data_IF_606921428540
#
_entry.id   IF_606921428540
#
_cell.length_a   1.000
_cell.length_b   1.000
_cell.length_c   1.000
_cell.angle_alpha   90.00
_cell.angle_beta   90.00
_cell.angle_gamma   90.00
#
_symmetry.space_group_name_H-M   'P 1'
#
loop_
_entity.id
_entity.type
_entity.pdbx_description
1 polymer ?
#
# COMPACT_ATOMS: atom_id res chain seq x y z
N UNK A 1 -25.02 17.10 18.69
CA UNK A 1 -25.14 15.98 18.37
C UNK A 1 -23.83 15.48 18.13
N UNK A 2 -22.87 16.03 17.43
CA UNK A 2 -21.53 15.39 17.46
C UNK A 2 -20.56 15.04 18.62
N UNK A 3 -21.16 16.01 19.50
CA UNK A 3 -20.34 15.47 21.17
C UNK A 3 -20.66 14.26 21.87
N UNK A 4 -22.01 13.50 21.36
CA UNK A 4 -22.59 12.34 22.09
C UNK A 4 -22.21 11.40 21.05
N UNK A 5 -21.35 11.21 20.10
CA UNK A 5 -21.11 10.04 19.17
C UNK A 5 -19.63 9.99 19.63
N UNK A 6 -18.51 11.13 20.00
CA UNK A 6 -17.26 11.03 20.46
C UNK A 6 -17.06 10.61 21.89
N UNK A 7 -18.10 10.77 22.48
CA UNK A 7 -17.89 10.08 23.94
C UNK A 7 -18.11 8.28 24.30
N UNK A 8 -19.14 8.27 23.14
CA UNK A 8 -18.87 6.37 23.10
C UNK A 8 -17.68 5.80 21.85
N UNK A 9 -17.42 6.58 21.14
CA UNK A 9 -15.84 5.99 20.55
C UNK A 9 -14.86 6.00 21.48
N UNK A 10 -14.75 7.25 21.98
CA UNK A 10 -13.59 7.00 23.21
C UNK A 10 -13.69 6.75 24.90
N UNK A 11 -14.23 5.77 24.79
CA UNK A 11 -13.98 5.28 26.54
C UNK A 11 -13.11 4.47 26.43
N UNK A 12 -12.03 5.06 27.95
CA UNK A 12 -10.88 3.92 27.56
C UNK A 12 -10.96 2.60 28.21
N UNK A 13 -11.76 1.83 28.26
CA UNK A 13 -11.46 0.63 28.79
C UNK A 13 -12.33 -0.78 28.39
N UNK A 14 -12.94 -0.82 26.74
CA UNK A 14 -13.21 -1.63 25.98
C UNK A 14 -13.21 -2.07 24.83
N UNK A 15 -11.98 -2.15 24.56
CA UNK A 15 -12.79 -3.13 22.69
C UNK A 15 -10.71 -3.48 22.46
N UNK A 16 -10.41 -4.62 23.36
CA UNK A 16 -8.97 -5.53 22.59
C UNK A 16 -10.19 -6.48 21.90
N UNK A 17 -9.52 -6.55 20.38
CA UNK A 17 -10.65 -7.18 19.55
C UNK A 17 -11.42 -6.87 18.38
N UNK A 18 -12.24 -5.49 18.59
CA UNK A 18 -13.22 -5.20 17.60
C UNK A 18 -12.78 -4.27 16.88
N UNK A 19 -12.70 -4.19 15.11
CA UNK A 19 -12.89 -2.74 14.54
C UNK A 19 -13.05 -1.96 14.96
N UNK A 20 -12.63 -0.54 14.91
CA UNK A 20 -13.23 0.64 15.38
C UNK A 20 -13.96 0.84 14.03
N UNK A 21 -15.35 0.82 14.42
CA UNK A 21 -16.89 0.88 13.60
C UNK A 21 -16.62 1.46 12.52
N UNK A 22 -15.97 2.48 12.20
CA UNK A 22 -15.47 4.03 11.42
C UNK A 22 -13.70 4.45 11.39
N UNK A 23 -13.55 3.15 10.91
CA UNK A 23 -11.85 4.08 11.27
C UNK A 23 -11.63 5.28 10.41
N UNK A 24 -11.95 5.23 9.25
CA UNK A 24 -11.82 6.60 8.49
C UNK A 24 -12.25 8.28 9.59
N UNK A 25 -13.13 8.10 10.14
CA UNK A 25 -13.61 9.09 10.99
C UNK A 25 -12.49 9.17 11.57
N UNK A 26 -11.84 9.02 12.75
CA UNK A 26 -10.79 8.75 13.43
C UNK A 26 -9.55 9.48 12.34
N UNK A 27 -9.26 8.81 11.59
CA UNK A 27 -8.38 9.87 10.53
C UNK A 27 -8.98 11.18 10.20
N UNK A 28 -10.14 11.28 9.75
CA UNK A 28 -10.69 12.61 9.67
C UNK A 28 -10.76 13.61 10.77
N UNK A 29 -10.95 13.06 11.77
CA UNK A 29 -11.26 14.12 12.82
C UNK A 29 -9.88 14.70 13.39
N UNK A 30 -8.51 13.60 13.17
CA UNK A 30 -7.06 14.22 13.40
C UNK A 30 -6.72 15.39 12.27
N UNK A 31 -7.44 14.99 11.06
CA UNK A 31 -6.53 15.98 9.93
C UNK A 31 -7.34 17.52 10.55
N UNK A 32 -8.86 17.29 10.45
CA UNK A 32 -9.73 18.27 10.45
C UNK A 32 -9.23 19.21 11.92
N UNK A 33 -9.02 18.79 12.96
CA UNK A 33 -9.48 19.08 14.29
C UNK A 33 -7.74 19.35 14.80
N UNK A 34 -7.19 20.05 14.45
CA UNK A 34 -5.74 19.99 14.99
C UNK A 34 -5.45 20.77 16.55
N UNK A 35 -6.46 21.72 16.94
CA UNK A 35 -6.54 22.49 17.95
C UNK A 35 -7.77 23.01 18.90
N UNK A 36 -8.54 21.68 18.87
CA UNK A 36 -9.59 22.18 19.35
C UNK A 36 -9.77 20.51 20.47
N UNK A 37 -9.13 19.63 20.40
CA UNK A 37 -8.80 18.65 21.29
C UNK A 37 -8.33 19.56 22.61
N UNK A 38 -9.48 19.47 23.59
CA UNK A 38 -9.30 19.99 24.45
C UNK A 38 -8.48 19.40 25.51
N UNK A 39 -8.07 18.53 25.41
CA UNK A 39 -6.82 17.16 26.09
C UNK A 39 -5.90 17.65 25.39
N UNK A 40 -5.29 18.06 23.95
CA UNK A 40 -4.08 18.10 24.17
C UNK A 40 -3.30 17.26 23.26
N UNK A 41 -4.03 16.08 22.89
CA UNK A 41 -4.02 14.43 22.91
C UNK A 41 -3.20 14.94 21.17
N UNK A 42 -3.39 15.79 20.29
CA UNK A 42 -3.07 15.70 19.25
C UNK A 42 -2.29 17.59 18.82
N UNK A 43 -1.56 17.73 18.10
CA UNK A 43 -1.27 19.25 18.07
C UNK A 43 -0.70 19.02 16.69
N UNK A 44 -1.09 20.19 15.31
CA UNK A 44 -0.70 20.24 14.06
C UNK A 44 0.53 21.29 13.95
N UNK A 45 1.32 21.24 12.81
CA UNK A 45 2.05 21.85 12.17
C UNK A 45 2.39 22.20 10.93
N UNK A 46 1.97 23.59 9.97
CA UNK A 46 1.87 23.34 8.46
C UNK A 46 2.89 24.36 8.29
N UNK A 47 3.74 23.81 7.07
CA UNK A 47 5.21 24.50 6.34
C UNK A 47 4.78 24.46 5.09
N UNK A 48 4.47 25.26 4.26
CA UNK A 48 3.81 25.09 3.28
C UNK A 48 2.72 23.92 2.62
N UNK A 49 3.39 23.38 1.85
CA UNK A 49 2.48 21.94 1.62
C UNK A 49 2.85 20.73 2.25
N UNK A 50 3.92 20.47 3.39
CA UNK A 50 4.28 20.28 4.27
C UNK A 50 3.31 20.25 5.81
N UNK A 51 2.30 18.85 6.15
CA UNK A 51 1.72 19.39 7.37
C UNK A 51 1.91 18.10 8.33
N UNK A 52 1.89 18.54 9.48
CA UNK A 52 3.15 17.40 10.53
C UNK A 52 1.61 17.04 11.39
N UNK A 53 1.06 16.27 11.81
CA UNK A 53 0.15 16.02 13.09
C UNK A 53 0.68 14.99 14.15
N UNK A 54 1.16 15.67 14.91
CA UNK A 54 1.89 14.88 16.37
C UNK A 54 0.72 14.28 17.41
N UNK A 55 0.85 12.91 17.36
CA UNK A 55 0.13 12.42 18.17
C UNK A 55 0.35 11.70 19.58
N UNK A 56 0.50 12.63 20.21
CA UNK A 56 1.00 12.21 21.81
C UNK A 56 0.63 11.44 22.92
N UNK A 57 -0.38 10.90 22.78
CA UNK A 57 -1.49 9.71 23.39
C UNK A 57 -0.91 8.65 22.50
N UNK A 58 -1.07 7.32 23.53
CA UNK A 58 -0.30 6.15 23.36
C UNK A 58 -1.18 5.42 22.59
N UNK A 59 -2.42 5.55 23.23
CA UNK A 59 -3.29 4.44 22.99
C UNK A 59 -4.10 5.27 21.71
N UNK A 60 -4.08 6.32 21.48
CA UNK A 60 -4.73 7.11 20.54
C UNK A 60 -3.44 6.64 18.98
N UNK A 61 -2.36 6.32 19.24
CA UNK A 61 -1.50 6.40 17.99
C UNK A 61 -1.41 4.84 17.78
N UNK A 62 -1.78 4.26 18.60
CA UNK A 62 -2.35 2.22 18.07
C UNK A 62 -3.45 2.40 17.73
N UNK A 63 -4.66 3.10 18.42
CA UNK A 63 -5.97 3.10 17.11
C UNK A 63 -5.87 4.08 15.93
N UNK A 64 -4.60 5.04 15.56
CA UNK A 64 -4.99 5.81 14.36
C UNK A 64 -3.56 4.42 13.27
N UNK A 65 -3.11 3.55 13.99
CA UNK A 65 -2.17 2.92 13.33
C UNK A 65 -2.64 1.46 12.77
N UNK A 66 -3.90 1.29 13.73
CA UNK A 66 -4.72 0.20 13.29
C UNK A 66 -5.96 0.52 12.49
N UNK A 67 -6.47 1.97 12.19
CA UNK A 67 -7.42 2.30 11.35
C UNK A 67 -6.64 2.51 10.07
N UNK A 68 -5.74 3.20 9.71
CA UNK A 68 -4.72 3.64 8.78
C UNK A 68 -4.51 2.24 8.31
N UNK A 69 -4.25 0.83 8.91
CA UNK A 69 -3.91 -0.20 8.22
C UNK A 69 -5.15 -1.36 8.25
N UNK A 70 -6.39 -0.94 8.22
CA UNK A 70 -7.72 -1.90 8.38
C UNK A 70 -7.86 -1.79 7.32
N UNK A 71 -7.69 -0.41 6.15
CA UNK A 71 -7.79 -0.13 4.69
C UNK A 71 -7.26 -1.21 4.09
N UNK A 72 -5.98 -1.74 4.52
CA UNK A 72 -5.40 -3.24 3.65
C UNK A 72 -5.94 -4.61 4.71
N UNK A 73 -6.92 -4.74 5.45
CA UNK A 73 -7.54 -5.57 5.89
C UNK A 73 -9.19 -5.76 4.83
N UNK A 74 -9.22 -5.89 3.65
CA UNK A 74 -10.34 -5.99 2.82
C UNK A 74 -11.35 -7.12 3.29
N UNK A 75 -12.70 -6.22 3.86
CA UNK A 75 -13.70 -7.50 4.04
C UNK A 75 -13.52 -8.56 4.66
N UNK A 76 -12.46 -8.28 6.15
CA UNK A 76 -12.36 -9.06 6.73
C UNK A 76 -11.41 -9.96 6.65
N UNK A 77 -10.17 -9.78 5.89
CA UNK A 77 -9.31 -10.70 5.43
C UNK A 77 -7.71 -10.14 6.48
N UNK A 78 -7.11 -11.14 6.49
CA UNK A 78 -6.26 -11.14 7.70
C UNK A 78 -5.18 -11.94 7.11
N UNK A 79 -3.48 -11.16 7.00
CA UNK A 79 -2.74 -12.06 6.54
C UNK A 79 -1.93 -12.46 8.57
N UNK A 80 -1.76 -13.33 8.68
CA UNK A 80 -0.72 -13.45 10.17
C UNK A 80 0.71 -14.49 9.43
N UNK A 81 1.68 -14.03 9.48
CA UNK A 81 3.44 -14.86 9.52
C UNK A 81 2.69 -16.01 11.05
N UNK A 82 2.75 -17.39 11.07
CA UNK A 82 2.80 -18.22 11.58
C UNK A 82 4.03 -18.82 12.00
N UNK A 83 4.80 -18.49 13.17
CA UNK A 83 5.76 -19.38 12.84
C UNK A 83 6.49 -19.30 14.58
N UNK A 84 6.48 -20.61 15.35
CA UNK A 84 7.61 -20.64 16.64
C UNK A 84 9.20 -20.08 16.58
N UNK A 85 9.60 -19.44 17.45
CA UNK A 85 10.85 -19.10 17.37
C UNK A 85 11.68 -19.84 16.15
N UNK A 86 12.03 -19.64 15.07
CA UNK A 86 13.47 -20.19 14.49
C UNK A 86 13.46 -20.88 13.52
N UNK A 87 12.54 -21.68 12.24
CA UNK A 87 13.04 -22.16 11.49
C UNK A 87 11.64 -22.06 10.13
N UNK A 88 10.80 -21.92 10.51
CA UNK A 88 9.57 -21.71 9.16
C UNK A 88 8.50 -20.78 9.37
N UNK A 89 8.66 -20.01 8.24
CA UNK A 89 7.65 -18.80 8.44
C UNK A 89 6.18 -19.11 7.17
N UNK A 90 5.76 -19.91 7.98
CA UNK A 90 4.07 -20.11 7.00
C UNK A 90 3.12 -18.76 7.14
N UNK A 91 2.58 -18.62 5.93
CA UNK A 91 1.74 -17.18 6.19
C UNK A 91 0.44 -17.91 6.39
N UNK A 92 -0.58 -17.74 7.26
CA UNK A 92 -2.20 -17.90 7.54
C UNK A 92 -3.18 -16.72 7.06
N UNK A 93 -4.14 -17.48 6.24
CA UNK A 93 -5.11 -16.50 5.47
C UNK A 93 -6.05 -16.58 6.59
N UNK A 94 -6.99 -15.68 7.11
CA UNK A 94 -7.99 -15.38 7.61
C UNK A 94 -9.14 -14.71 7.03
N UNK A 95 -10.02 -14.99 7.40
CA UNK A 95 -11.51 -14.62 5.92
C UNK A 95 -12.60 -14.40 7.00
N UNK A 96 -12.80 -13.45 7.61
CA UNK A 96 -14.38 -13.18 8.41
C UNK A 96 -15.05 -12.27 7.54
N UNK A 97 -15.55 -12.52 6.68
CA UNK A 97 -16.72 -11.55 5.63
C UNK A 97 -17.88 -10.93 6.70
N UNK A 98 -18.44 -9.49 6.20
CA UNK A 98 -18.84 -9.09 6.91
C UNK A 98 -20.27 -9.51 6.32
N UNK A 99 -20.74 -10.33 5.60
CA UNK A 99 -22.01 -11.03 4.88
C UNK A 99 -21.71 -12.61 5.72
N UNK A 100 -23.07 -12.93 6.53
CA UNK A 100 -23.69 -13.72 7.37
C UNK A 100 -23.69 -15.19 6.91
N UNK A 101 -24.12 -14.84 5.20
CA UNK A 101 -24.17 -15.93 4.58
C UNK A 101 -23.00 -16.80 4.01
N UNK A 102 -21.42 -15.64 3.91
CA UNK A 102 -20.38 -16.37 3.77
C UNK A 102 -19.82 -16.88 4.86
N UNK A 103 -18.96 -18.12 4.70
CA UNK A 103 -18.37 -18.93 5.60
C UNK A 103 -16.83 -18.47 5.84
N UNK A 104 -17.14 -18.67 7.39
CA UNK A 104 -15.52 -17.99 7.91
C UNK A 104 -14.51 -18.76 7.36
N UNK A 105 -13.49 -18.34 6.57
CA UNK A 105 -12.29 -19.23 5.76
C UNK A 105 -10.89 -19.02 6.87
N UNK A 106 -10.54 -20.09 7.00
CA UNK A 106 -8.79 -20.12 7.83
C UNK A 106 -7.74 -20.76 6.38
N UNK A 107 -7.06 -20.33 6.32
CA UNK A 107 -6.38 -20.98 4.74
C UNK A 107 -4.45 -20.82 5.13
N UNK A 108 -4.37 -22.52 5.46
CA UNK A 108 -2.81 -22.02 5.87
C UNK A 108 -1.99 -22.27 4.37
N UNK A 109 -0.95 -21.16 4.00
CA UNK A 109 -0.39 -21.33 3.23
C UNK A 109 0.84 -22.62 3.27
N UNK A 110 1.65 -23.35 2.17
CA UNK A 110 2.53 -23.74 2.39
C UNK A 110 3.72 -23.23 3.03
N UNK A 111 4.92 -23.86 3.71
CA UNK A 111 5.93 -23.05 4.61
C UNK A 111 6.86 -22.36 3.89
N UNK A 112 7.21 -20.96 3.89
CA UNK A 112 8.62 -20.31 2.79
C UNK A 112 9.71 -21.21 3.32
N UNK A 113 10.68 -21.42 2.79
CA UNK A 113 12.27 -21.36 3.09
C UNK A 113 12.86 -19.98 4.37
N UNK A 114 13.55 -21.04 5.05
CA UNK A 114 13.86 -20.31 6.94
C UNK A 114 14.81 -18.87 5.66
N UNK A 115 14.37 -18.15 6.34
CA UNK A 115 15.17 -16.29 6.61
C UNK A 115 14.15 -15.58 4.95
N UNK A 116 13.35 -16.34 4.73
CA UNK A 116 12.66 -15.88 3.61
C UNK A 116 11.31 -14.22 4.19
N UNK A 117 11.77 -13.21 3.96
CA UNK A 117 10.83 -12.31 3.86
C UNK A 117 9.74 -11.79 3.00
N UNK A 118 8.78 -11.51 3.03
CA UNK A 118 7.97 -11.49 2.47
C UNK A 118 7.20 -9.54 2.07
N UNK A 119 7.40 -9.40 1.17
CA UNK A 119 7.14 -7.69 0.96
C UNK A 119 5.89 -7.56 0.73
N UNK A 120 5.36 -8.60 -0.28
CA UNK A 120 4.07 -8.53 -0.86
C UNK A 120 3.01 -9.85 -1.08
N UNK A 121 1.83 -10.04 -0.82
CA UNK A 121 1.16 -11.05 -1.30
C UNK A 121 -0.26 -10.55 -1.55
N UNK A 122 -0.27 -11.09 -2.41
CA UNK A 122 -1.46 -10.91 -3.27
C UNK A 122 -2.09 -11.94 -3.96
N UNK A 123 -3.29 -11.70 -3.60
CA UNK A 123 -4.40 -13.12 -4.06
C UNK A 123 -5.51 -12.54 -5.79
N UNK A 124 -5.42 -13.85 -6.58
CA UNK A 124 -6.63 -13.87 -7.40
C UNK A 124 -8.20 -13.51 -7.37
N UNK A 125 -8.65 -14.04 -6.07
CA UNK A 125 -9.87 -13.73 -4.94
C UNK A 125 -9.76 -13.37 -3.78
N UNK A 126 -10.67 -13.29 -3.77
CA UNK A 126 -10.89 -13.34 -1.97
C UNK A 126 -10.74 -14.79 -1.57
N UNK A 127 -10.86 -15.24 -0.74
CA UNK A 127 -10.64 -17.05 -0.20
C UNK A 127 -11.54 -17.52 -0.12
N UNK A 128 -12.06 -18.58 -0.86
CA UNK A 128 -13.18 -19.43 -1.22
C UNK A 128 -12.75 -20.88 -1.31
N UNK A 129 -13.65 -21.87 -0.93
CA UNK A 129 -12.58 -23.50 -1.03
C UNK A 129 -13.36 -23.88 -2.62
N UNK A 130 -12.20 -23.18 -3.46
CA UNK A 130 -12.14 -23.44 -4.97
C UNK A 130 -10.61 -23.59 -5.15
N UNK A 131 -10.68 -24.65 -6.11
CA UNK A 131 -8.85 -24.64 -7.12
C UNK A 131 -8.49 -23.75 -6.90
N UNK A 132 -8.85 -22.95 -7.81
CA UNK A 132 -8.67 -22.16 -9.08
C UNK A 132 -8.57 -20.32 -8.80
N UNK A 133 -8.17 -20.89 -7.43
CA UNK A 133 -7.68 -19.00 -6.78
C UNK A 133 -6.20 -19.41 -6.68
N UNK A 134 -5.54 -18.63 -6.76
CA UNK A 134 -4.17 -18.23 -6.48
C UNK A 134 -3.63 -17.13 -5.45
N UNK A 135 -2.46 -17.63 -5.08
CA UNK A 135 -1.30 -16.24 -4.32
C UNK A 135 -0.46 -16.12 -4.89
N UNK A 136 -0.27 -15.40 -5.09
CA UNK A 136 1.29 -14.77 -5.19
C UNK A 136 2.50 -13.79 -4.05
N UNK A 137 3.14 -14.57 -3.74
CA UNK A 137 4.01 -14.13 -2.96
C UNK A 137 5.06 -13.31 -3.72
N UNK A 138 6.08 -11.72 -3.07
CA UNK A 138 6.80 -11.52 -3.55
C UNK A 138 7.73 -11.23 -2.41
N UNK A 139 8.86 -12.40 -2.57
CA UNK A 139 10.01 -12.30 -1.65
C UNK A 139 10.92 -11.06 -1.53
N UNK A 140 11.75 -10.57 -0.24
CA UNK A 140 13.08 -9.75 -0.40
C UNK A 140 14.15 -10.31 -1.90
N UNK A 141 14.92 -9.29 -2.32
CA UNK A 141 15.34 -10.06 -3.66
C UNK A 141 14.72 -9.79 -5.15
N UNK A 142 13.43 -9.87 -5.24
CA UNK A 142 12.53 -9.43 -6.59
C UNK A 142 12.06 -10.86 -7.00
N UNK A 143 12.38 -12.08 -5.73
CA UNK A 143 11.70 -13.34 -6.36
C UNK A 143 10.25 -13.72 -6.01
N UNK A 144 9.69 -13.77 -7.25
CA UNK A 144 8.14 -13.82 -7.00
C UNK A 144 7.57 -15.77 -6.85
N UNK A 145 6.71 -15.89 -6.46
CA UNK A 145 6.72 -17.66 -5.70
C UNK A 145 4.53 -17.49 -6.20
N UNK A 146 3.96 -18.61 -6.63
CA UNK A 146 2.91 -18.56 -6.45
C UNK A 146 2.53 -19.92 -5.76
N UNK A 147 1.60 -19.76 -5.78
CA UNK A 147 1.00 -21.05 -4.73
C UNK A 147 -0.47 -20.89 -4.98
N UNK A 148 -1.09 -22.41 -5.28
CA UNK A 148 -2.69 -22.63 -5.36
C UNK A 148 -3.30 -23.14 -3.71
N UNK A 149 -4.02 -22.77 -3.14
CA UNK A 149 -4.15 -23.07 -1.85
C UNK A 149 -5.11 -24.24 -1.62
N UNK A 150 -5.86 -24.72 -2.29
CA UNK A 150 -6.38 -25.75 -2.47
C UNK A 150 -6.43 -26.76 -3.55
N UNK A 151 -5.03 -26.84 -3.91
CA UNK A 151 -4.58 -27.16 -5.42
C UNK A 151 -3.81 -28.10 -5.04
N UNK A 152 -2.42 -28.10 -5.57
CA UNK A 152 -1.31 -28.12 -5.40
C UNK A 152 -0.44 -28.25 -3.63
N UNK A 153 -1.36 -27.15 -3.29
CA UNK A 153 -0.09 -26.57 -1.88
C UNK A 153 1.06 -26.45 -1.53
N UNK A 154 2.00 -26.50 -2.89
CA UNK A 154 3.42 -25.89 -2.72
C UNK A 154 3.55 -24.63 -3.22
N UNK A 155 4.55 -24.21 -3.01
CA UNK A 155 5.59 -22.53 -3.81
C UNK A 155 5.76 -23.29 -5.15
N UNK A 156 5.32 -22.51 -6.41
CA UNK A 156 5.92 -22.70 -7.68
C UNK A 156 6.55 -21.79 -7.81
N UNK A 157 8.10 -21.00 -7.63
CA UNK A 157 9.20 -20.51 -7.94
C UNK A 157 8.84 -19.97 -9.17
N UNK A 158 8.32 -18.56 -9.76
CA UNK A 158 8.22 -18.09 -11.23
C UNK A 158 10.04 -17.60 -11.88
N UNK A 159 10.18 -18.21 -12.71
CA UNK A 159 11.57 -17.54 -13.06
C UNK A 159 11.79 -16.20 -13.73
N UNK A 160 11.95 -15.11 -12.58
CA UNK A 160 12.32 -14.23 -12.64
C UNK A 160 13.73 -13.29 -12.90
N UNK A 161 14.05 -12.44 -13.86
CA UNK A 161 15.52 -11.75 -13.88
C UNK A 161 14.98 -10.91 -13.11
N UNK A 162 16.11 -10.84 -11.82
CA UNK A 162 15.94 -9.29 -10.61
C UNK A 162 16.02 -8.43 -11.55
N UNK A 163 16.26 -7.55 -12.94
CA UNK A 163 15.87 -6.62 -13.69
C UNK A 163 14.59 -6.26 -14.25
N UNK A 164 13.37 -7.52 -14.08
CA UNK A 164 12.65 -7.31 -14.27
C UNK A 164 11.16 -7.45 -13.19
N UNK A 165 11.77 -7.32 -11.77
CA UNK A 165 10.90 -6.69 -10.71
C UNK A 165 11.39 -5.42 -9.96
N UNK A 166 10.51 -4.59 -9.96
CA UNK A 166 11.05 -3.46 -9.08
C UNK A 166 11.20 -4.17 -7.62
N UNK A 167 12.20 -4.38 -6.61
CA UNK A 167 12.22 -4.29 -5.03
C UNK A 167 11.56 -4.04 -4.51
N UNK A 168 11.22 -2.99 -4.34
CA UNK A 168 10.75 -1.77 -3.77
C UNK A 168 8.53 -1.61 -3.78
N UNK A 169 8.32 -1.93 -5.32
CA UNK A 169 7.26 -2.33 -5.37
C UNK A 169 5.91 -3.54 -5.30
N UNK A 170 5.10 -3.09 -4.78
CA UNK A 170 3.94 -4.37 -4.25
C UNK A 170 3.72 -5.25 -5.74
N UNK A 171 3.04 -6.19 -5.57
CA UNK A 171 2.20 -6.79 -6.95
C UNK A 171 0.68 -6.14 -7.03
N UNK A 172 0.19 -6.58 -7.91
CA UNK A 172 -1.20 -6.34 -8.02
C UNK A 172 -1.87 -7.11 -8.97
N UNK A 173 -3.07 -7.48 -8.17
CA UNK A 173 -3.97 -7.95 -8.99
C UNK A 173 -4.97 -7.81 -10.03
N UNK A 174 -5.39 -7.85 -11.51
CA UNK A 174 -6.21 -6.81 -12.14
C UNK A 174 -7.43 -7.58 -12.15
N UNK A 175 -8.32 -7.38 -11.32
CA UNK A 175 -9.85 -8.42 -11.64
C UNK A 175 -10.54 -8.38 -12.91
N UNK A 176 -10.31 -6.83 -13.71
CA UNK A 176 -10.92 -6.98 -15.13
C UNK A 176 -9.94 -8.03 -15.92
N UNK A 177 -8.54 -8.25 -16.05
CA UNK A 177 -7.44 -8.71 -16.48
C UNK A 177 -7.26 -10.10 -16.42
N UNK A 178 -7.53 -10.16 -14.93
CA UNK A 178 -7.62 -11.70 -14.31
C UNK A 178 -5.77 -11.93 -14.13
N UNK A 179 -4.82 -11.04 -14.19
CA UNK A 179 -3.47 -11.45 -14.44
C UNK A 179 -3.21 -10.21 -13.27
N UNK A 180 -1.87 -10.91 -12.46
CA UNK A 180 -1.10 -9.66 -11.66
C UNK A 180 -0.11 -9.28 -12.28
N UNK A 181 0.31 -8.19 -11.75
CA UNK A 181 1.34 -6.93 -12.48
C UNK A 181 2.06 -6.60 -11.16
N UNK A 182 3.05 -6.82 -11.82
CA UNK A 182 3.88 -6.30 -10.92
C UNK A 182 5.26 -5.28 -11.96
N UNK A 183 5.80 -3.63 -11.29
CA UNK A 183 6.21 -2.82 -12.30
C UNK A 183 7.82 -3.22 -12.40
N UNK A 184 8.74 -2.85 -13.66
CA UNK A 184 9.70 -3.38 -13.68
C UNK A 184 10.52 -1.94 -12.81
N UNK A 185 11.64 -1.71 -12.46
CA UNK A 185 12.64 -1.13 -12.04
C UNK A 185 12.43 0.02 -13.17
N UNK A 186 12.21 1.29 -12.56
CA UNK A 186 12.13 2.75 -13.67
C UNK A 186 10.50 2.90 -13.83
N UNK A 187 9.43 1.63 -13.58
CA UNK A 187 8.31 1.98 -13.60
C UNK A 187 7.88 2.27 -15.29
N UNK A 188 8.30 2.01 -16.26
CA UNK A 188 7.88 1.78 -17.49
C UNK A 188 7.48 0.76 -17.96
N UNK A 189 7.69 -0.23 -17.33
CA UNK A 189 7.13 -1.52 -17.96
C UNK A 189 6.63 -2.25 -16.77
N UNK A 190 5.74 -3.31 -17.29
CA UNK A 190 4.65 -3.99 -16.25
C UNK A 190 5.26 -5.46 -16.67
N UNK A 191 5.77 -6.17 -15.52
CA UNK A 191 5.88 -7.31 -15.43
C UNK A 191 4.19 -8.07 -15.42
N UNK A 192 4.13 -8.95 -16.09
CA UNK A 192 2.78 -10.04 -15.49
C UNK A 192 2.63 -11.14 -15.88
N UNK A 193 1.99 -11.85 -14.94
CA UNK A 193 1.93 -13.36 -14.76
C UNK A 193 0.24 -13.58 -14.99
N UNK A 194 0.03 -14.49 -15.96
CA UNK A 194 -1.12 -15.43 -16.23
C UNK A 194 -1.27 -16.42 -15.37
N UNK A 195 -2.03 -16.51 -13.93
CA UNK A 195 -2.02 -17.92 -13.45
C UNK A 195 -3.24 -19.01 -14.60
N UNK A 196 -3.84 -18.76 -15.42
CA UNK A 196 -4.48 -19.73 -15.93
C UNK A 196 -3.87 -19.37 -17.56
N UNK A 197 -2.51 -19.16 -17.98
CA UNK A 197 -1.95 -19.44 -19.10
C UNK A 197 -1.27 -21.11 -19.20
N UNK A 198 -1.38 -21.57 -20.40
CA UNK A 198 -1.47 -23.09 -20.51
C UNK A 198 0.38 -22.84 -20.96
N UNK A 199 0.41 -22.03 -21.65
CA UNK A 199 2.74 -21.79 -21.69
C UNK A 199 3.06 -22.42 -20.69
N UNK A 200 4.60 -22.44 -21.32
CA UNK A 200 5.64 -22.81 -20.20
C UNK A 200 6.06 -21.53 -19.29
N UNK A 201 6.41 -20.51 -20.35
CA UNK A 201 6.20 -19.36 -20.44
C UNK A 201 5.34 -18.14 -19.08
N UNK A 202 5.50 -18.10 -18.07
CA UNK A 202 4.46 -17.36 -16.98
C UNK A 202 4.29 -16.14 -17.24
N UNK A 203 5.29 -15.39 -17.74
CA UNK A 203 6.03 -14.41 -17.61
C UNK A 203 5.98 -13.45 -19.19
N UNK A 204 4.96 -12.11 -18.96
CA UNK A 204 4.98 -11.52 -20.07
C UNK A 204 5.76 -9.86 -19.30
N UNK A 205 4.94 -9.03 -20.88
CA UNK A 205 5.47 -7.42 -20.08
C UNK A 205 4.84 -6.86 -21.46
N UNK A 206 4.38 -5.51 -20.60
CA UNK A 206 3.73 -4.59 -21.43
C UNK A 206 4.09 -3.44 -21.07
N UNK A 207 4.13 -2.33 -21.97
CA UNK A 207 5.02 -1.35 -21.84
C UNK A 207 4.06 -0.34 -21.71
N UNK A 208 4.17 0.58 -20.93
CA UNK A 208 3.78 2.13 -19.94
C UNK A 208 4.35 3.29 -21.13
N UNK A 209 2.99 3.41 -21.65
CA UNK A 209 3.78 5.08 -22.31
C UNK A 209 3.24 6.53 -22.26
N UNK A 210 3.94 7.39 -21.65
CA UNK A 210 3.60 8.38 -20.59
C UNK A 210 3.12 9.56 -21.68
N UNK A 211 2.03 10.21 -21.62
CA UNK A 211 1.95 11.45 -22.36
C UNK A 211 3.25 12.67 -21.47
N UNK A 212 3.27 13.92 -22.40
CA UNK A 212 3.94 15.02 -21.91
C UNK A 212 3.30 15.64 -20.72
N UNK A 213 4.12 15.74 -19.62
CA UNK A 213 3.35 16.26 -18.75
C UNK A 213 3.68 17.93 -18.92
N UNK A 214 2.86 18.57 -18.26
CA UNK A 214 2.72 19.96 -17.92
C UNK A 214 3.99 20.77 -17.23
N UNK A 215 4.32 21.36 -18.50
CA UNK A 215 5.83 22.46 -17.93
C UNK A 215 5.42 22.66 -16.20
N UNK A 216 4.66 22.94 -15.48
CA UNK A 216 4.52 22.91 -13.66
C UNK A 216 5.12 22.07 -12.94
N UNK A 217 4.65 20.89 -13.96
CA UNK A 217 5.24 19.12 -13.27
C UNK A 217 6.31 18.71 -13.62
N UNK A 218 6.95 19.46 -14.43
CA UNK A 218 8.04 19.04 -14.70
C UNK A 218 9.01 19.94 -13.66
N UNK A 219 8.95 20.90 -13.54
CA UNK A 219 9.83 21.83 -11.94
C UNK A 219 9.63 21.00 -11.06
N UNK A 220 8.13 20.19 -10.83
CA UNK A 220 8.11 19.55 -9.54
C UNK A 220 8.87 18.11 -9.36
N UNK A 221 9.20 17.89 -10.68
CA UNK A 221 10.16 16.41 -10.78
C UNK A 221 11.11 16.60 -10.54
N UNK A 222 12.23 17.68 -10.95
CA UNK A 222 13.07 17.99 -10.42
C UNK A 222 13.58 18.35 -8.82
N UNK A 223 12.29 18.45 -8.56
CA UNK A 223 12.69 19.17 -6.80
C UNK A 223 12.52 17.63 -6.43
N UNK A 224 11.85 16.27 -6.76
CA UNK A 224 11.80 15.37 -6.10
C UNK A 224 12.98 14.24 -7.06
N UNK A 225 14.32 14.36 -8.38
CA UNK A 225 14.72 13.65 -8.78
C UNK A 225 16.24 13.15 -7.83
N UNK A 226 16.19 13.66 -6.63
CA UNK A 226 17.27 12.48 -5.52
C UNK A 226 16.35 11.56 -4.85
N UNK A 227 14.98 11.72 -4.57
CA UNK A 227 14.08 11.15 -4.02
C UNK A 227 14.48 9.41 -4.29
N UNK A 228 13.67 8.33 -3.14
CA UNK A 228 13.81 7.67 -4.16
C UNK A 228 12.63 7.25 -4.21
N UNK A 229 12.38 6.26 -5.34
CA UNK A 229 10.92 6.33 -5.57
C UNK A 229 10.31 4.44 -5.94
N UNK A 230 9.18 4.49 -4.92
CA UNK A 230 8.62 3.24 -5.50
C UNK A 230 7.30 3.49 -6.81
N UNK A 231 7.30 2.46 -7.26
CA UNK A 231 6.14 2.54 -8.66
C UNK A 231 4.56 1.52 -8.04
N UNK A 232 3.86 1.81 -7.77
CA UNK A 232 1.99 1.02 -7.54
C UNK A 232 0.82 1.15 -8.26
N UNK A 233 1.18 0.15 -8.99
CA UNK A 233 -0.27 0.01 -9.80
C UNK A 233 -1.45 -0.32 -9.64
N UNK A 234 -2.39 0.36 -9.15
CA UNK A 234 -4.29 0.30 -9.05
C UNK A 234 -5.12 -0.02 -9.89
N UNK A 235 -6.16 -0.64 -9.82
CA UNK A 235 -7.33 -0.42 -10.31
C UNK A 235 -8.38 -0.38 -9.01
N UNK A 236 -9.25 0.73 -10.22
CA UNK A 236 -10.16 1.08 -9.64
C UNK A 236 -11.72 0.11 -9.47
N UNK A 237 -12.82 0.44 -8.59
CA UNK A 237 -13.89 -0.14 -8.98
C UNK A 237 -14.45 -0.27 -10.34
N UNK A 238 -14.04 0.31 -11.08
CA UNK A 238 -14.73 0.96 -12.35
C UNK A 238 -13.56 -0.46 -13.24
N UNK A 239 -12.68 -0.71 -12.61
CA UNK A 239 -11.70 -1.16 -14.06
C UNK A 239 -10.73 -0.61 -14.23
N UNK A 240 -10.71 0.72 -14.19
CA UNK A 240 -9.62 1.69 -14.88
C UNK A 240 -7.88 1.34 -14.22
N UNK A 241 -6.66 1.48 -14.61
CA UNK A 241 -5.62 1.58 -14.20
C UNK A 241 -5.50 2.86 -14.06
N UNK A 242 -4.43 3.21 -12.05
CA UNK A 242 -4.18 4.04 -12.14
C UNK A 242 -2.10 3.97 -11.57
N UNK A 243 -1.29 4.34 -12.32
CA UNK A 243 0.29 4.08 -11.61
C UNK A 243 0.22 5.09 -10.66
N UNK A 244 0.78 5.02 -9.41
CA UNK A 244 0.83 5.69 -8.32
C UNK A 244 2.71 5.74 -8.05
N UNK A 245 3.24 6.67 -8.41
CA UNK A 245 4.22 7.11 -8.20
C UNK A 245 4.86 7.84 -6.88
N UNK A 246 5.19 7.42 -5.89
CA UNK A 246 5.76 7.33 -4.41
C UNK A 246 7.49 7.82 -4.57
N UNK A 247 7.69 9.29 -4.07
CA UNK A 247 8.72 9.58 -3.93
C UNK A 247 9.14 9.62 -2.64
N UNK A 248 10.10 9.65 -1.71
CA UNK A 248 10.59 9.39 -0.73
C UNK A 248 12.01 9.81 -0.51
N UNK A 249 12.18 10.70 0.77
CA UNK A 249 13.71 11.39 1.09
C UNK A 249 14.12 10.78 2.33
N UNK A 250 15.18 10.10 2.12
CA UNK A 250 16.20 9.69 3.57
C UNK A 250 16.90 10.53 4.79
N UNK A 251 15.84 10.37 5.42
CA UNK A 251 16.57 11.41 6.72
C UNK A 251 17.16 10.73 7.90
N UNK A 252 18.17 11.25 8.02
CA UNK A 252 18.99 10.95 9.20
C UNK A 252 18.37 11.84 10.09
N UNK A 253 17.98 10.98 11.84
CA UNK A 253 17.95 10.89 13.07
C UNK A 253 19.36 11.94 13.63
N UNK A 254 18.70 13.06 14.51
CA UNK A 254 20.08 13.70 15.17
C UNK A 254 20.92 12.94 15.64
N UNK A 255 20.35 11.90 16.17
CA UNK A 255 21.72 10.45 16.69
C UNK A 255 22.39 9.67 15.64
N UNK A 256 22.45 9.75 14.64
CA UNK A 256 22.97 9.40 13.55
C UNK A 256 22.92 7.82 13.31
N UNK A 257 21.79 7.01 14.13
CA UNK A 257 21.48 5.77 14.20
C UNK A 257 20.30 5.22 13.21
N UNK A 258 19.80 5.90 13.07
CA UNK A 258 18.20 5.65 12.20
C UNK A 258 17.90 6.44 11.01
N UNK A 259 18.56 5.81 9.76
CA UNK A 259 17.74 6.12 8.63
C UNK A 259 16.50 6.31 7.93
N UNK A 260 15.06 7.13 8.34
CA UNK A 260 13.98 6.79 8.34
C UNK A 260 13.62 7.45 6.64
N UNK A 261 12.82 7.26 6.00
CA UNK A 261 12.16 7.34 4.93
C UNK A 261 10.88 8.30 4.97
N UNK A 262 10.96 9.72 4.55
CA UNK A 262 10.18 10.46 4.48
C UNK A 262 9.07 10.61 3.53
N UNK A 263 7.68 10.94 3.17
CA UNK A 263 7.19 10.82 2.13
C UNK A 263 7.28 12.49 1.54
N UNK A 264 7.79 12.63 0.38
CA UNK A 264 7.83 13.95 -0.38
C UNK A 264 6.68 14.24 -1.02
N UNK A 265 6.30 13.16 -2.27
CA UNK A 265 5.54 13.58 -2.99
C UNK A 265 4.80 12.66 -3.70
N UNK A 266 3.70 11.95 -4.44
CA UNK A 266 3.02 11.48 -5.11
C UNK A 266 2.43 12.32 -6.19
N UNK A 267 3.03 11.04 -7.13
CA UNK A 267 2.44 11.57 -8.92
C UNK A 267 1.62 10.46 -9.05
N UNK A 268 0.26 10.80 -9.95
CA UNK A 268 -0.30 9.58 -10.53
C UNK A 268 -1.00 9.77 -11.71
N UNK A 269 -0.85 8.66 -12.35
CA UNK A 269 -1.24 8.57 -13.90
C UNK A 269 -1.91 7.56 -14.05
N UNK A 270 -3.35 8.20 -14.86
CA UNK A 270 -4.89 7.40 -14.97
C UNK A 270 -4.48 7.03 -16.42
N UNK A 271 -4.88 5.26 -16.40
CA UNK A 271 -5.21 5.03 -17.91
C UNK A 271 -5.76 6.03 -18.62
N UNK A 272 -5.02 5.80 -19.59
CA UNK A 272 -5.65 6.95 -21.07
C UNK A 272 -6.96 5.77 -22.03
N UNK A 273 -6.99 6.14 -22.87
CA UNK A 273 -7.64 5.40 -23.98
C UNK A 273 -6.94 4.18 -24.80
N UNK A 274 -7.45 3.43 -24.97
CA UNK A 274 -6.81 2.22 -25.52
C UNK A 274 -5.81 2.75 -26.33
N UNK A 275 -4.41 2.33 -26.19
CA UNK A 275 -3.40 2.55 -27.20
C UNK A 275 -3.44 1.53 -28.13
N UNK A 276 -3.00 1.86 -29.08
CA UNK A 276 -3.20 1.46 -30.69
C UNK A 276 -2.31 -0.33 -30.99
N UNK A 277 -2.00 -0.28 -30.29
CA UNK A 277 -1.09 -1.67 -29.83
C UNK A 277 -1.36 -2.36 -28.84
N UNK A 278 -1.20 -3.78 -28.68
CA UNK A 278 -2.09 -5.06 -27.50
C UNK A 278 -1.16 -4.75 -26.32
N UNK A 279 0.54 -4.85 -26.75
CA UNK A 279 1.56 -4.38 -25.74
C UNK A 279 1.51 -3.15 -25.31
N UNK A 280 1.07 -2.43 -25.15
CA UNK A 280 1.15 -1.04 -24.76
C UNK A 280 0.17 -0.56 -23.67
N UNK A 281 0.03 0.62 -22.94
CA UNK A 281 -0.91 0.82 -22.24
C UNK A 281 -0.19 2.40 -21.93
N UNK A 282 -1.11 3.44 -22.21
CA UNK A 282 -1.50 4.66 -22.28
C UNK A 282 -1.35 5.48 -20.68
N UNK A 283 -0.76 5.85 -19.94
CA UNK A 283 -0.52 6.50 -18.79
C UNK A 283 -0.69 8.16 -18.89
N UNK A 284 -1.75 8.61 -18.51
CA UNK A 284 -1.78 10.16 -18.35
C UNK A 284 -1.61 10.95 -17.03
N UNK A 285 -0.96 12.00 -17.00
CA UNK A 285 -0.60 12.52 -15.61
C UNK A 285 -2.02 12.95 -15.29
N UNK A 286 -2.60 12.99 -13.84
CA UNK A 286 -3.56 14.09 -13.51
C UNK A 286 -3.25 13.92 -11.97
N UNK A 287 -3.79 15.22 -11.37
CA UNK A 287 -3.76 15.38 -10.03
C UNK A 287 -5.63 15.79 -9.72
N UNK A 288 -6.34 14.97 -10.39
CA UNK A 288 -7.45 14.59 -9.82
C UNK A 288 -8.18 13.22 -10.26
N UNK A 289 -8.35 12.55 -9.15
CA UNK A 289 -8.66 10.77 -9.22
C UNK A 289 -10.56 11.12 -8.79
N UNK A 290 -11.50 12.10 -8.68
CA UNK A 290 -12.42 12.42 -8.53
C UNK A 290 -12.98 11.56 -7.02
N UNK A 291 -14.02 11.01 -6.96
CA UNK A 291 -14.58 10.54 -5.63
C UNK A 291 -13.61 9.43 -5.06
N UNK A 292 -12.60 9.38 -5.77
CA UNK A 292 -11.68 7.90 -5.38
C UNK A 292 -10.73 8.40 -4.26
N UNK A 293 -10.35 7.37 -3.73
CA UNK A 293 -9.20 7.19 -2.30
C UNK A 293 -8.29 6.44 -2.55
N UNK A 294 -7.11 6.43 -2.87
CA UNK A 294 -6.04 5.68 -2.90
C UNK A 294 -5.43 4.91 -1.97
N UNK A 295 -5.04 3.98 -1.91
CA UNK A 295 -4.57 3.17 -0.47
C UNK A 295 -3.13 2.77 -1.15
N UNK A 296 -2.12 3.27 -0.34
CA UNK A 296 -0.58 2.41 -1.04
C UNK A 296 -0.20 2.24 0.54
N UNK A 297 0.51 0.94 -0.02
CA UNK A 297 1.52 0.44 0.95
C UNK A 297 2.47 -0.42 0.54
N UNK A 298 3.31 -1.78 1.06
CA UNK A 298 3.71 -2.66 0.94
C UNK A 298 2.96 -3.84 0.17
N UNK A 299 2.02 -4.10 1.04
CA UNK A 299 0.61 -4.60 0.60
C UNK A 299 -0.15 -4.17 -0.76
N UNK A 300 -0.63 -5.39 -1.55
CA UNK A 300 -1.79 -5.08 -2.55
C UNK A 300 -2.25 -3.52 -2.39
N UNK A 301 -1.99 -2.31 -3.56
CA UNK A 301 -2.34 -1.36 -3.51
C UNK A 301 -3.78 -1.18 -4.05
N UNK A 302 -5.12 -0.31 -3.71
CA UNK A 302 -6.35 -0.52 -3.57
C UNK A 302 -6.77 0.79 -3.65
N UNK A 303 -7.96 0.93 -4.67
CA UNK A 303 -8.98 2.20 -4.70
C UNK A 303 -10.01 2.16 -4.53
N UNK A 304 -10.82 3.08 -3.50
CA UNK A 304 -12.45 2.81 -3.27
C UNK A 304 -12.72 4.17 -3.66
N UNK A 305 -14.32 4.28 -4.02
CA UNK A 305 -14.98 5.38 -3.42
C UNK A 305 -14.74 6.00 -1.99
N UNK A 306 -14.40 7.32 -2.08
CA UNK A 306 -14.44 8.38 -0.90
C UNK A 306 -16.33 8.41 -0.06
N UNK A 307 -17.34 8.34 -1.07
CA UNK A 307 -18.30 8.32 -0.64
C UNK A 307 -18.96 6.92 0.00
N UNK A 308 -17.50 5.72 -0.24
CA UNK A 308 -18.19 4.15 0.37
C UNK A 308 -17.81 4.48 1.61
N UNK A 309 -17.35 5.05 2.83
CA UNK A 309 -17.27 4.81 4.20
C UNK A 309 -17.06 7.11 4.56
N UNK A 310 -17.75 6.79 6.03
CA UNK A 310 -17.20 8.56 6.45
C UNK A 310 -15.89 8.63 6.80
N UNK A 311 -16.07 9.61 6.54
CA UNK A 311 -14.20 10.27 6.45
C UNK A 311 -12.95 10.06 5.98
N UNK A 312 -13.71 9.46 4.95
CA UNK A 312 -12.89 9.47 3.30
C UNK A 312 -12.95 10.86 2.98
N UNK A 313 -11.79 10.85 2.59
CA UNK A 313 -11.46 12.04 1.81
C UNK A 313 -11.46 11.80 0.21
N UNK A 314 -12.39 12.81 -0.84
CA UNK A 314 -11.92 12.39 -2.13
C UNK A 314 -10.51 12.75 -2.82
N UNK A 315 -10.13 12.78 -3.88
CA UNK A 315 -8.91 12.95 -4.61
C UNK A 315 -7.87 12.97 -3.56
N UNK A 316 -7.74 11.83 -2.82
CA UNK A 316 -6.57 11.79 -1.50
C UNK A 316 -6.22 10.28 -1.41
N UNK A 317 -4.57 10.46 -1.67
CA UNK A 317 -3.87 9.01 -1.21
C UNK A 317 -3.47 8.96 0.38
N UNK A 318 -3.98 7.27 0.74
CA UNK A 318 -3.52 7.48 2.40
C UNK A 318 -2.16 6.24 2.17
N UNK A 319 -1.61 6.95 3.02
CA UNK A 319 -0.19 5.77 2.46
C UNK A 319 0.24 5.65 3.95
N UNK A 320 0.90 4.16 4.01
CA UNK A 320 1.50 3.28 5.36
C UNK A 320 2.85 2.99 4.96
N UNK A 321 3.78 2.52 6.06
CA UNK A 321 4.99 2.13 6.19
C UNK A 321 6.02 2.63 6.99
N UNK A 322 7.20 3.05 6.61
CA UNK A 322 8.08 3.86 6.82
C UNK A 322 7.46 4.99 7.39
N UNK A 323 6.74 5.50 6.52
CA UNK A 323 5.76 6.97 7.26
C UNK A 323 4.46 6.65 6.98
N UNK A 324 3.07 7.47 8.31
CA UNK A 324 1.74 7.27 8.00
C UNK A 324 1.50 8.68 7.53
N UNK A 325 0.18 8.47 6.56
CA UNK A 325 0.09 9.53 6.18
C UNK A 325 -1.62 9.82 5.32
N UNK A 326 -1.58 11.65 4.89
CA UNK A 326 -2.24 11.79 3.81
C UNK A 326 -2.00 12.59 3.09
N UNK A 327 -1.71 12.76 1.41
CA UNK A 327 -1.52 13.50 0.25
C UNK A 327 -2.82 13.64 0.08
N UNK A 328 -3.08 15.19 -0.31
CA UNK A 328 -4.19 15.70 -0.95
C UNK A 328 -3.73 15.81 -2.11
N UNK A 329 -3.95 15.62 -3.35
CA UNK A 329 -3.98 15.85 -4.64
C UNK A 329 -4.30 17.17 -5.11
N UNK A 330 -5.21 17.53 -4.98
CA UNK A 330 -6.22 19.32 -5.22
C UNK A 330 -5.11 20.12 -4.63
N UNK A 331 -4.49 19.82 -3.45
CA UNK A 331 -3.87 20.91 -2.56
C UNK A 331 -2.18 20.16 -2.47
N UNK A 332 -1.81 19.69 -3.10
CA UNK A 332 -0.55 19.02 -2.77
C UNK A 332 0.42 18.45 -1.98
N UNK A 333 -0.76 18.83 -0.92
CA UNK A 333 0.01 18.79 0.70
C UNK A 333 -0.24 17.42 1.27
N UNK A 334 1.16 17.32 1.55
CA UNK A 334 1.70 16.03 2.46
C UNK A 334 1.23 16.11 4.19
N UNK A 335 0.39 14.93 4.22
CA UNK A 335 0.52 15.48 5.82
C UNK A 335 0.67 14.27 6.31
N UNK A 336 2.00 14.03 7.60
CA UNK A 336 1.87 13.00 8.04
C UNK A 336 1.91 12.83 9.34
N UNK A 337 1.64 11.54 9.91
CA UNK A 337 2.04 11.59 11.48
C UNK A 337 3.02 11.54 12.05
N UNK A 338 3.00 11.66 13.47
CA UNK A 338 3.89 11.57 14.07
C UNK A 338 4.30 11.19 15.56
N UNK A 339 4.80 10.80 15.81
CA UNK A 339 4.73 10.15 17.29
C UNK A 339 5.45 11.11 18.25
N UNK A 340 4.81 11.30 19.82
CA UNK A 340 5.37 12.74 20.27
C UNK A 340 6.43 13.10 20.73
N UNK A 341 7.75 11.84 20.59
CA UNK A 341 9.34 11.84 19.55
C UNK A 341 9.49 12.63 18.98
N UNK A 342 8.63 13.11 17.72
CA UNK A 342 8.54 13.89 16.47
C UNK A 342 8.99 12.76 15.66
N UNK A 343 8.70 12.08 16.08
CA UNK A 343 9.31 10.33 15.12
C UNK A 343 8.29 10.22 13.78
N UNK A 344 8.38 9.56 12.84
CA UNK A 344 7.13 8.81 11.95
C UNK A 344 6.30 8.17 12.65
N UNK A 345 5.21 8.22 12.44
CA UNK A 345 4.70 6.97 12.69
C UNK A 345 4.20 6.07 11.90
N UNK A 346 4.64 4.89 11.85
CA UNK A 346 5.66 3.78 10.87
C UNK A 346 4.77 2.18 11.99
N UNK A 347 4.68 1.28 11.10
CA UNK A 347 4.66 -0.58 10.88
C UNK A 347 5.09 -1.04 10.08
N UNK A 348 6.17 -1.55 10.77
CA UNK A 348 7.61 -2.55 10.00
C UNK A 348 7.40 -3.92 10.37
N UNK A 349 6.30 -4.72 11.08
CA UNK A 349 5.77 -5.82 11.41
C UNK A 349 5.64 -6.92 10.20
N UNK A 350 5.02 -6.88 9.24
CA UNK A 350 4.43 -7.61 8.37
C UNK A 350 3.40 -6.64 7.51
N UNK A 351 3.32 -6.39 5.79
CA UNK A 351 4.39 -7.13 5.17
C UNK A 351 5.90 -6.68 5.44
N UNK A 352 7.16 -7.41 4.54
CA UNK A 352 9.02 -6.52 5.56
C UNK A 352 8.67 -5.24 4.39
N UNK A 353 9.05 -4.68 4.94
CA UNK A 353 9.91 -3.23 4.76
C UNK A 353 11.26 -3.36 4.49
N UNK A 354 11.93 -3.12 2.79
CA UNK A 354 13.33 -3.07 2.83
C UNK A 354 13.62 -2.13 3.32
N UNK A 355 14.64 -1.92 4.00
CA UNK A 355 15.09 -0.31 4.46
C UNK A 355 15.69 0.34 3.16
N UNK A 356 15.41 2.01 3.10
CA UNK A 356 15.66 2.75 1.77
C UNK A 356 17.11 2.53 1.57
N UNK A 357 17.07 2.20 0.31
CA UNK A 357 18.19 1.55 -0.36
C UNK A 357 19.66 3.09 -0.26
N UNK A 358 20.55 2.76 0.46
CA UNK A 358 21.54 3.19 -0.14
C UNK A 358 22.15 2.21 -0.90
N UNK A 359 21.14 2.11 -2.19
CA UNK A 359 21.48 1.24 -3.46
C UNK A 359 23.06 2.13 -3.78
N UNK A 360 24.08 1.40 -3.76
CA UNK A 360 25.50 1.42 -4.70
C UNK A 360 25.42 2.15 -5.81
N UNK A 361 25.61 3.31 -6.10
CA UNK A 361 25.69 3.76 -7.46
C UNK A 361 26.63 3.22 -8.38
N UNK A 362 25.66 2.15 -9.22
CA UNK A 362 26.36 1.70 -10.31
C UNK A 362 27.81 2.79 -10.91
N UNK A 363 28.59 3.02 -10.82
CA UNK A 363 29.62 4.08 -11.04
C UNK A 363 29.39 3.78 -12.62
N UNK A 364 29.01 4.51 -13.51
CA UNK A 364 29.20 4.10 -14.85
C UNK A 364 30.76 3.65 -15.10
N UNK A 365 31.16 2.26 -15.94
CA UNK A 365 32.15 2.21 -16.38
C UNK A 365 32.62 3.01 -17.97
#
# INVERSE_FOLDING_TARGET
MSKLIINRIFKPSVCKNFLVPFPFLLIDYILNNPNSSSDGRVTTNVYGNEKEVLIKDKDLKEEVCDAMTVGFSRDGLRVELCGNHGDVCSPTIFYKPTDPEIEDLTVDLPPLPTGSQIQSLVMSSLPKRDKNWVVVVKLLGSQLSMCRPFGSRKWINIQTKPQNINPSSSIMFSKKEKKFYVPTPGGNILCYLDPHSEDDDLIDFVELEFDDLPKSVFQELADVSTCSRTDHLVESPTGQLFLVKWYGEDLEDIDNTTLYNVTKKFMVFKEGEKPSCVYTKKMIYTEDIGDLCIFVGHSEAFCVPASSSPGLKPNCIYFVGYNFGVYDLTTKTCTMFLTKDDNPLRKLEFPYWPPPASFPVLAPN
#
